data_IF_734140106630
#
_entry.id   IF_734140106630
#
_cell.length_a   1.000
_cell.length_b   1.000
_cell.length_c   1.000
_cell.angle_alpha   90.00
_cell.angle_beta   90.00
_cell.angle_gamma   90.00
#
_symmetry.space_group_name_H-M   'P 1'
#
loop_
_entity.id
_entity.type
_entity.pdbx_description
1 polymer ?
#
# COMPACT_ATOMS: atom_id res chain seq x y z
N UNK A 1 16.12 -2.44 -45.45
CA UNK A 1 14.70 -2.90 -45.83
C UNK A 1 13.92 -2.55 -44.72
N UNK A 2 12.92 -1.58 -45.16
CA UNK A 2 11.98 -1.56 -44.38
C UNK A 2 10.82 -2.74 -44.22
N UNK A 3 10.30 -3.18 -43.19
CA UNK A 3 8.75 -3.57 -42.75
C UNK A 3 8.17 -2.60 -41.65
N UNK A 4 7.30 -1.88 -42.02
CA UNK A 4 6.26 -1.53 -40.74
C UNK A 4 4.90 -2.38 -40.94
N UNK A 5 4.50 -3.30 -39.99
CA UNK A 5 3.58 -3.82 -39.53
C UNK A 5 2.27 -2.55 -38.37
N UNK A 6 1.81 -2.27 -39.35
CA UNK A 6 0.63 -1.36 -38.70
C UNK A 6 -0.63 -2.75 -38.34
N UNK A 7 -0.90 -2.61 -37.32
CA UNK A 7 -1.86 -3.21 -36.45
C UNK A 7 -2.61 -2.79 -36.05
N UNK A 8 -4.11 -2.84 -36.83
CA UNK A 8 -4.87 -1.60 -36.90
C UNK A 8 -6.22 -2.06 -35.82
N UNK A 9 -6.51 -1.32 -35.17
CA UNK A 9 -7.34 -1.03 -33.78
C UNK A 9 -8.82 -1.38 -34.56
N UNK A 10 -9.22 -2.54 -33.26
CA UNK A 10 -10.95 -2.90 -33.84
C UNK A 10 -11.56 -2.58 -32.27
N UNK A 11 -12.28 -1.55 -32.02
CA UNK A 11 -13.13 -1.43 -30.85
C UNK A 11 -14.23 -2.11 -31.92
N UNK A 12 -15.02 -2.82 -30.76
CA UNK A 12 -15.89 -3.20 -30.94
C UNK A 12 -16.70 -3.07 -29.81
N UNK A 13 -17.90 -1.67 -29.75
CA UNK A 13 -18.91 -0.90 -29.00
C UNK A 13 -20.00 -1.88 -29.05
N UNK A 14 -20.13 -2.74 -27.65
CA UNK A 14 -21.74 -3.01 -27.43
C UNK A 14 -22.46 -2.40 -26.69
N UNK A 15 -23.28 -1.67 -27.43
CA UNK A 15 -24.22 -1.13 -26.73
C UNK A 15 -25.60 -2.25 -26.91
N UNK A 16 -25.65 -2.34 -25.35
CA UNK A 16 -27.27 -3.67 -25.39
C UNK A 16 -28.16 -2.54 -24.19
N UNK A 17 -29.19 -1.68 -25.20
CA UNK A 17 -30.60 -1.81 -24.71
C UNK A 17 -31.00 -2.83 -24.46
N UNK A 18 -31.71 -2.61 -23.48
CA UNK A 18 -32.71 -3.60 -22.47
C UNK A 18 -33.96 -3.00 -22.00
N UNK A 19 -34.92 -2.13 -22.71
CA UNK A 19 -35.74 -1.65 -21.86
C UNK A 19 -37.20 -3.37 -22.22
N UNK A 20 -37.33 -2.68 -20.69
CA UNK A 20 -39.20 -2.86 -20.54
C UNK A 20 -39.70 -4.49 -20.17
N UNK A 21 -40.36 -5.01 -18.76
CA UNK A 21 -41.15 -5.74 -18.66
C UNK A 21 -42.08 -5.33 -17.36
N UNK A 22 -42.82 -4.56 -17.82
CA UNK A 22 -43.73 -4.44 -17.07
C UNK A 22 -44.98 -5.26 -16.61
N UNK A 23 -45.47 -6.16 -15.41
CA UNK A 23 -45.96 -7.24 -14.72
C UNK A 23 -46.80 -6.89 -13.16
N UNK A 24 -48.13 -6.21 -13.41
CA UNK A 24 -48.50 -6.15 -12.15
C UNK A 24 -48.95 -7.39 -11.38
N UNK A 25 -48.43 -7.18 -9.85
CA UNK A 25 -48.94 -8.63 -9.39
C UNK A 25 -48.91 -8.05 -7.58
N UNK A 26 -49.83 -7.54 -7.20
CA UNK A 26 -50.22 -7.30 -5.79
C UNK A 26 -49.90 -8.04 -4.54
N UNK A 27 -49.37 -7.72 -3.32
CA UNK A 27 -49.25 -8.01 -1.64
C UNK A 27 -48.44 -8.69 -1.42
N UNK A 28 -48.22 -8.14 -0.35
CA UNK A 28 -47.33 -8.34 1.01
C UNK A 28 -46.12 -7.74 1.63
N UNK A 29 -46.52 -6.87 2.44
CA UNK A 29 -45.57 -5.98 3.31
C UNK A 29 -44.80 -6.69 3.72
N UNK A 30 -43.38 -6.65 3.99
CA UNK A 30 -42.50 -6.65 4.50
C UNK A 30 -40.94 -5.39 4.51
N UNK A 31 -41.05 -4.58 5.55
CA UNK A 31 -39.74 -3.86 5.50
C UNK A 31 -38.60 -4.23 5.87
N UNK A 32 -38.07 -4.19 4.95
CA UNK A 32 -36.34 -4.36 5.08
C UNK A 32 -35.85 -3.50 4.50
N UNK A 33 -35.51 -2.43 5.23
CA UNK A 33 -34.32 -1.47 4.99
C UNK A 33 -33.16 -1.60 4.37
N UNK A 34 -33.53 -1.54 3.30
CA UNK A 34 -31.92 -1.40 2.37
C UNK A 34 -31.16 -0.18 2.56
N UNK A 35 -30.58 -0.72 3.82
CA UNK A 35 -29.81 0.79 4.08
C UNK A 35 -28.03 0.21 3.15
N UNK A 36 -28.61 0.59 1.99
CA UNK A 36 -27.15 1.31 1.07
C UNK A 36 -26.33 1.85 1.82
N UNK A 37 -25.32 1.24 2.21
CA UNK A 37 -24.45 1.90 2.58
C UNK A 37 -23.36 2.32 1.68
N UNK A 38 -23.66 3.64 1.27
CA UNK A 38 -22.35 4.28 0.74
C UNK A 38 -21.30 4.21 0.73
N UNK A 39 -20.46 3.19 0.42
CA UNK A 39 -18.76 3.19 0.92
C UNK A 39 -18.52 4.06 0.68
N UNK A 40 -17.90 5.03 1.04
CA UNK A 40 -17.58 6.32 0.57
C UNK A 40 -16.03 6.07 0.47
N UNK A 41 -16.05 6.01 -0.61
CA UNK A 41 -14.91 5.78 -1.35
C UNK A 41 -13.87 7.01 -0.63
N UNK A 42 -13.17 6.32 0.14
CA UNK A 42 -11.78 6.79 0.69
C UNK A 42 -10.90 7.48 -0.25
N UNK A 43 -11.00 8.81 -0.20
CA UNK A 43 -9.75 9.55 -0.78
C UNK A 43 -8.50 9.21 -0.99
N UNK A 44 -7.51 9.34 -1.85
CA UNK A 44 -6.36 8.69 -2.27
C UNK A 44 -5.49 10.00 -1.79
N UNK A 45 -4.62 10.21 -0.60
CA UNK A 45 -4.10 11.26 -0.06
C UNK A 45 -2.67 11.23 -0.62
N UNK A 46 -1.80 12.37 -0.70
CA UNK A 46 -0.41 12.51 -1.06
C UNK A 46 -0.11 13.31 -0.40
N UNK A 47 0.94 13.19 1.05
CA UNK A 47 1.53 14.45 1.71
C UNK A 47 3.38 14.30 1.24
N UNK A 48 4.01 15.47 0.79
CA UNK A 48 5.16 15.10 1.06
C UNK A 48 6.17 16.11 2.08
N UNK A 49 7.24 15.49 2.46
CA UNK A 49 7.91 15.76 4.08
C UNK A 49 9.32 16.17 3.50
N UNK A 50 9.70 17.12 4.29
CA UNK A 50 11.24 16.47 4.41
C UNK A 50 12.32 17.84 2.97
N UNK A 51 12.97 17.73 2.62
CA UNK A 51 14.22 18.71 1.99
C UNK A 51 13.68 18.66 0.76
N UNK A 52 13.42 18.79 -0.46
CA UNK A 52 12.91 18.80 -1.94
C UNK A 52 14.85 18.68 -2.77
N UNK A 53 15.64 18.73 -1.94
CA UNK A 53 16.88 18.47 -2.65
C UNK A 53 17.27 17.68 -2.05
N UNK A 54 17.06 16.58 -1.10
CA UNK A 54 17.52 15.52 -0.48
C UNK A 54 17.25 14.19 -1.21
N UNK A 55 17.34 12.89 -0.95
CA UNK A 55 16.85 11.57 -1.43
C UNK A 55 15.42 11.51 -1.56
N UNK A 56 14.70 11.37 -2.44
CA UNK A 56 13.63 11.18 -2.76
C UNK A 56 13.43 9.25 -2.32
N UNK A 57 12.23 9.28 -1.11
CA UNK A 57 11.56 7.79 -1.39
C UNK A 57 9.93 8.07 -1.43
N UNK A 58 9.61 6.77 -1.72
CA UNK A 58 7.97 6.83 -1.62
C UNK A 58 7.84 5.87 -1.13
N UNK A 59 6.86 6.05 0.45
CA UNK A 59 5.86 5.22 1.05
C UNK A 59 4.61 5.28 1.35
N UNK A 60 3.91 4.40 1.03
CA UNK A 60 1.95 3.66 1.24
C UNK A 60 2.12 3.37 2.41
N UNK A 61 0.66 3.85 3.10
CA UNK A 61 0.46 3.83 4.27
C UNK A 61 -1.10 4.05 4.03
N UNK A 62 -1.76 3.34 4.87
CA UNK A 62 -3.27 3.49 5.14
C UNK A 62 -3.79 4.04 6.36
N UNK A 63 -3.16 4.83 6.83
CA UNK A 63 -3.06 5.76 8.17
C UNK A 63 -2.66 6.72 7.86
N UNK A 64 -3.60 7.83 7.83
CA UNK A 64 -2.88 9.66 8.24
C UNK A 64 -1.70 9.87 9.13
N UNK A 65 -2.25 9.13 10.55
CA UNK A 65 -1.31 9.27 11.59
C UNK A 65 0.21 8.77 11.11
N UNK A 66 0.22 7.90 10.26
CA UNK A 66 1.44 6.95 10.26
C UNK A 66 1.97 7.98 9.30
N UNK A 67 1.85 8.83 8.29
CA UNK A 67 1.97 9.66 7.51
C UNK A 67 2.98 10.63 8.50
N UNK A 68 1.98 11.31 9.17
CA UNK A 68 2.42 12.17 9.81
C UNK A 68 3.67 12.29 10.97
N UNK A 69 3.63 10.48 11.39
CA UNK A 69 4.57 10.61 11.82
C UNK A 69 5.75 10.30 11.50
N UNK A 70 5.78 9.51 10.06
CA UNK A 70 7.13 9.44 9.19
C UNK A 70 7.29 11.18 8.61
N UNK A 71 6.60 11.87 8.50
CA UNK A 71 6.93 13.27 8.40
C UNK A 71 7.69 13.62 9.69
N UNK A 72 7.58 13.62 10.43
CA UNK A 72 8.47 14.14 11.58
C UNK A 72 9.63 13.61 12.08
N UNK A 73 9.12 12.33 11.58
CA UNK A 73 11.19 11.47 11.94
C UNK A 73 11.83 11.94 10.34
N UNK A 74 11.48 11.98 9.34
CA UNK A 74 12.43 12.83 8.00
C UNK A 74 12.67 14.26 8.55
N UNK A 75 11.71 15.02 9.46
CA UNK A 75 12.19 16.18 9.27
C UNK A 75 13.59 16.42 10.51
N UNK A 76 13.09 15.68 11.50
CA UNK A 76 14.90 15.55 12.55
C UNK A 76 15.77 14.50 12.14
N UNK A 77 15.42 14.29 10.77
CA UNK A 77 16.77 13.06 10.15
C UNK A 77 17.43 14.24 9.20
N UNK A 78 16.54 15.00 8.80
CA UNK A 78 17.30 15.90 8.04
C UNK A 78 18.29 16.90 9.06
N UNK A 79 17.56 17.49 9.95
CA UNK A 79 18.49 18.61 11.00
C UNK A 79 19.80 17.62 11.45
N UNK A 80 19.57 15.99 12.02
CA UNK A 80 20.59 15.63 12.38
C UNK A 80 21.88 14.87 11.69
N UNK A 81 21.02 14.81 10.24
CA UNK A 81 22.02 14.82 8.67
C UNK A 81 21.85 15.34 7.91
N UNK A 82 22.38 16.65 7.70
CA UNK A 82 22.19 17.86 6.85
C UNK A 82 22.92 17.76 4.82
N UNK A 83 24.01 16.37 5.34
CA UNK A 83 24.61 15.80 4.44
C UNK A 83 24.27 14.87 3.56
N UNK A 84 22.82 14.34 4.26
CA UNK A 84 21.75 12.95 3.49
C UNK A 84 20.59 13.42 3.92
N UNK A 85 20.32 14.74 3.92
CA UNK A 85 18.65 14.82 3.62
C UNK A 85 17.76 13.83 2.49
N UNK A 86 16.59 13.70 3.21
CA UNK A 86 15.39 13.44 2.14
C UNK A 86 14.29 13.75 2.12
N UNK A 87 14.09 13.67 1.03
CA UNK A 87 12.35 14.04 0.50
C UNK A 87 11.58 12.61 0.70
N UNK A 88 10.59 12.24 1.51
CA UNK A 88 9.26 11.39 1.90
C UNK A 88 8.13 12.17 1.01
N UNK A 89 7.95 11.23 0.11
CA UNK A 89 6.39 10.93 -0.41
C UNK A 89 5.40 10.32 -0.13
N UNK A 90 4.85 10.35 1.25
CA UNK A 90 3.69 8.96 1.69
C UNK A 90 2.02 9.55 0.80
N UNK A 91 1.92 8.41 0.08
CA UNK A 91 0.52 8.18 -0.01
C UNK A 91 -0.17 7.45 0.68
N UNK A 92 -1.25 7.77 0.99
CA UNK A 92 -2.62 7.04 2.24
C UNK A 92 -3.27 6.65 1.32
N UNK A 93 -3.46 5.59 1.23
CA UNK A 93 -4.30 4.60 0.50
C UNK A 93 -5.77 4.27 1.49
N UNK A 94 -6.45 3.83 1.20
CA UNK A 94 -7.57 2.65 1.80
C UNK A 94 -6.78 1.24 2.15
N UNK A 95 -7.49 0.75 3.14
CA UNK A 95 -6.37 -0.26 4.00
C UNK A 95 -6.20 -1.46 2.86
N UNK A 96 -7.63 -1.65 2.27
CA UNK A 96 -7.48 -3.21 1.07
C UNK A 96 -7.00 -2.76 0.30
N UNK A 97 -7.18 -1.48 -0.52
CA UNK A 97 -6.55 -0.65 -2.04
C UNK A 97 -4.67 -0.83 -1.71
N UNK A 98 -4.72 -0.70 -0.59
CA UNK A 98 -3.20 -0.07 -0.48
C UNK A 98 -2.23 -1.88 -0.51
N UNK A 99 -3.08 -2.50 0.53
CA UNK A 99 -2.42 -3.78 0.37
C UNK A 99 -2.46 -4.78 -0.92
N UNK A 100 -3.47 -4.70 -1.69
CA UNK A 100 -4.08 -5.10 -2.37
C UNK A 100 -3.13 -4.56 -3.75
N UNK A 101 -2.75 -3.33 -4.09
CA UNK A 101 -1.91 -2.36 -5.13
C UNK A 101 -0.15 -3.07 -4.43
N UNK A 102 0.00 -2.96 -3.08
CA UNK A 102 1.15 -3.05 -2.73
C UNK A 102 1.74 -4.68 -3.41
N UNK A 103 1.06 -5.41 -3.17
CA UNK A 103 1.36 -7.47 -3.67
C UNK A 103 1.08 -7.14 -4.72
N UNK A 104 0.47 -6.86 -5.67
CA UNK A 104 0.51 -6.20 -7.23
C UNK A 104 1.94 -5.98 -7.46
N UNK A 105 1.92 -5.35 -7.33
CA UNK A 105 3.39 -4.35 -7.67
C UNK A 105 4.50 -5.25 -7.34
N UNK A 106 4.80 -6.02 -6.29
CA UNK A 106 5.80 -6.75 -6.10
C UNK A 106 5.84 -7.85 -7.14
N UNK A 107 4.54 -8.30 -7.42
CA UNK A 107 4.79 -9.71 -8.10
C UNK A 107 4.81 -9.22 -9.77
N UNK A 108 4.76 -7.95 -10.34
CA UNK A 108 4.91 -7.09 -11.31
C UNK A 108 6.28 -7.06 -11.38
N UNK A 109 7.23 -6.88 -10.34
CA UNK A 109 8.20 -6.42 -10.10
C UNK A 109 8.48 -4.89 -10.63
N UNK A 110 7.50 -3.88 -10.60
CA UNK A 110 7.42 -2.56 -10.78
C UNK A 110 6.50 -1.90 -10.58
N UNK A 111 6.71 -0.17 -9.60
CA UNK A 111 5.33 0.65 -8.93
C UNK A 111 5.33 0.52 -7.61
N UNK A 112 6.15 -0.80 -7.12
CA UNK A 112 6.40 -0.80 -5.08
C UNK A 112 7.04 0.51 -4.82
N UNK A 113 6.70 0.82 -3.61
CA UNK A 113 6.94 2.21 -2.75
C UNK A 113 8.43 1.45 -2.08
N UNK A 114 9.87 2.36 -1.86
CA UNK A 114 10.42 2.01 -1.40
C UNK A 114 10.04 1.57 0.30
N UNK A 115 9.57 2.11 0.47
CA UNK A 115 8.71 1.82 1.96
C UNK A 115 7.46 1.62 2.31
N UNK A 116 6.79 0.96 2.85
CA UNK A 116 5.29 0.56 3.56
C UNK A 116 4.94 -0.08 4.09
N UNK A 117 3.93 0.34 4.78
CA UNK A 117 3.43 0.29 6.22
C UNK A 117 2.19 -0.75 5.88
N UNK A 118 2.92 -2.13 6.27
CA UNK A 118 1.95 -3.46 6.13
C UNK A 118 1.25 -4.13 7.21
N UNK A 119 -0.01 -4.29 7.31
CA UNK A 119 -0.56 -4.64 8.97
C UNK A 119 -0.03 -6.01 8.95
N UNK A 120 -0.08 -6.55 10.13
CA UNK A 120 0.78 -7.79 10.44
C UNK A 120 -0.14 -9.11 10.14
N UNK A 121 -1.51 -9.00 9.85
CA UNK A 121 -2.15 -9.73 9.47
C UNK A 121 -2.37 -10.10 7.70
N UNK A 122 -1.19 -9.19 6.67
CA UNK A 122 -1.53 -9.08 5.60
C UNK A 122 -0.29 -9.38 5.28
N UNK A 123 1.08 -9.05 6.26
CA UNK A 123 2.66 -9.13 6.25
C UNK A 123 3.07 -10.78 5.60
N UNK A 124 2.29 -12.01 6.09
CA UNK A 124 2.60 -13.38 5.86
C UNK A 124 2.65 -13.27 4.22
N UNK A 125 1.48 -12.54 3.41
CA UNK A 125 1.49 -12.87 2.04
C UNK A 125 2.61 -11.48 1.25
N UNK A 126 3.70 -10.97 1.92
CA UNK A 126 4.59 -9.90 1.43
C UNK A 126 5.46 -10.83 1.69
N UNK A 127 6.20 -11.57 2.76
CA UNK A 127 7.11 -12.26 2.64
C UNK A 127 7.55 -13.49 2.50
N UNK A 128 6.02 -14.01 2.00
CA UNK A 128 6.23 -15.37 0.84
C UNK A 128 7.19 -15.06 -0.18
N UNK A 129 7.33 -14.21 -0.70
CA UNK A 129 8.00 -13.73 -2.02
C UNK A 129 9.71 -13.00 -1.73
N UNK A 130 9.73 -12.63 0.12
CA UNK A 130 10.91 -11.80 0.56
C UNK A 130 12.12 -11.66 -0.57
N UNK A 131 12.72 -13.13 -0.57
CA UNK A 131 14.07 -13.20 -1.55
C UNK A 131 13.94 -12.07 -2.93
N UNK A 132 12.75 -11.99 -3.44
CA UNK A 132 12.54 -10.97 -4.77
C UNK A 132 12.68 -9.72 -4.77
N UNK A 133 11.53 -9.09 -3.11
CA UNK A 133 10.91 -8.28 -3.19
C UNK A 133 10.69 -7.20 -1.98
N UNK A 134 11.65 -8.15 -0.80
CA UNK A 134 12.37 -7.44 0.52
C UNK A 134 13.62 -7.55 0.79
N UNK A 135 14.29 -6.19 1.42
CA UNK A 135 15.42 -6.14 2.26
C UNK A 135 15.67 -6.80 3.32
N UNK A 136 16.28 -7.47 3.88
CA UNK A 136 16.46 -8.15 5.18
C UNK A 136 16.86 -6.89 6.19
N UNK A 137 16.52 -6.52 7.25
CA UNK A 137 16.51 -5.91 8.30
C UNK A 137 17.69 -5.89 8.93
N UNK A 138 18.07 -7.24 9.29
CA UNK A 138 18.92 -7.68 10.64
C UNK A 138 19.98 -6.96 10.52
N UNK A 139 20.70 -6.30 9.99
CA UNK A 139 22.03 -5.67 10.02
C UNK A 139 21.93 -4.06 10.56
N UNK A 140 20.59 -3.70 10.54
CA UNK A 140 20.13 -2.36 10.43
C UNK A 140 18.99 -2.59 12.10
N UNK A 141 18.89 -3.64 12.35
CA UNK A 141 17.85 -4.00 13.83
C UNK A 141 19.20 -4.41 14.67
N UNK A 142 20.09 -4.34 14.24
CA UNK A 142 20.58 -5.29 15.72
C UNK A 142 21.34 -4.51 16.97
N UNK A 143 20.93 -3.12 16.72
CA UNK A 143 21.05 -1.87 18.04
C UNK A 143 19.68 -2.08 18.61
N UNK A 144 18.78 -2.21 18.12
CA UNK A 144 17.57 -1.93 18.51
C UNK A 144 16.81 -3.49 19.41
N UNK A 145 17.06 -4.42 18.59
CA UNK A 145 16.59 -5.90 19.00
C UNK A 145 16.14 -6.21 20.40
N UNK A 146 17.48 -5.75 21.28
CA UNK A 146 17.18 -6.28 22.62
C UNK A 146 16.02 -5.25 23.09
N UNK A 147 14.99 -4.04 22.51
CA UNK A 147 14.77 -2.94 23.49
C UNK A 147 13.33 -3.24 22.39
N UNK A 148 12.96 -4.17 21.74
CA UNK A 148 11.70 -4.60 21.38
C UNK A 148 11.26 -5.93 21.62
N UNK A 149 10.24 -5.75 21.61
CA UNK A 149 9.37 -7.65 22.25
C UNK A 149 9.62 -8.43 20.82
N UNK A 150 10.31 -9.58 21.71
CA UNK A 150 10.36 -10.73 20.66
C UNK A 150 9.24 -10.82 19.78
N UNK A 151 8.54 -11.19 20.24
CA UNK A 151 7.22 -11.74 19.50
C UNK A 151 6.32 -11.20 18.65
N UNK A 152 7.09 -9.32 18.43
CA UNK A 152 7.24 -8.50 17.47
C UNK A 152 7.63 -8.32 16.49
N UNK A 153 8.82 -9.05 16.78
CA UNK A 153 10.05 -9.37 15.64
C UNK A 153 9.62 -10.24 14.83
N UNK A 154 9.08 -11.76 15.26
CA UNK A 154 8.95 -13.31 15.16
C UNK A 154 7.46 -13.04 13.72
N UNK A 155 6.72 -11.86 14.01
CA UNK A 155 5.61 -11.86 12.74
C UNK A 155 6.06 -11.16 11.43
N UNK A 156 6.94 -10.31 11.85
CA UNK A 156 8.08 -9.70 10.57
C UNK A 156 9.34 -10.41 10.59
N UNK A 157 9.53 -11.80 10.64
CA UNK A 157 10.46 -12.62 10.53
C UNK A 157 10.13 -13.67 9.30
N UNK A 158 10.77 -13.65 7.78
CA UNK A 158 10.64 -14.51 7.43
C UNK A 158 10.98 -16.08 8.18
N UNK A 159 10.56 -16.92 7.41
CA UNK A 159 10.84 -18.51 7.71
C UNK A 159 12.60 -19.23 7.63
N UNK A 160 13.29 -18.62 7.10
CA UNK A 160 14.35 -18.04 7.16
C UNK A 160 15.19 -17.92 8.51
N UNK A 161 14.24 -17.10 9.48
CA UNK A 161 14.73 -16.21 10.18
C UNK A 161 15.42 -15.23 10.26
N UNK A 162 15.25 -14.73 9.01
CA UNK A 162 15.58 -13.05 8.95
C UNK A 162 14.55 -12.00 9.28
N UNK A 163 14.32 -10.72 9.61
CA UNK A 163 13.32 -9.85 9.70
C UNK A 163 13.66 -8.89 8.74
N UNK A 164 12.02 -8.35 8.22
CA UNK A 164 11.96 -8.44 6.61
C UNK A 164 11.02 -7.17 6.78
N UNK A 165 10.70 -6.94 8.51
CA UNK A 165 9.94 -5.47 8.47
C UNK A 165 9.98 -4.73 9.65
N UNK A 166 9.99 -3.56 9.88
CA UNK A 166 10.25 -3.20 11.92
C UNK A 166 8.93 -2.67 12.12
N UNK A 167 8.91 -3.69 13.49
CA UNK A 167 7.46 -3.19 14.40
C UNK A 167 7.58 -2.15 14.70
N UNK A 168 6.88 -1.15 14.48
CA UNK A 168 7.16 0.39 14.95
C UNK A 168 5.59 1.16 15.65
N UNK A 169 4.49 0.54 15.58
CA UNK A 169 2.93 0.51 16.30
C UNK A 169 2.67 -1.14 16.92
N UNK A 170 2.16 -0.31 18.35
CA UNK A 170 1.89 -1.36 19.28
C UNK A 170 0.39 -1.79 19.20
N UNK A 171 -0.38 -1.71 18.65
CA UNK A 171 -2.14 -1.85 18.85
C UNK A 171 -2.35 -2.67 19.58
#
# INVERSE_FOLDING_TARGET
MKKKLISALMCATMVSTMLAGCGSGNGGSASGGDTESEAAESEVVTNTYGDSKGTHLEMWTFVDLHAQHYGTMVEQWNKDHPDKTIELTCTIYPYADMHTKFITALQAGTGAPDICDVEVGQFPNVVAGKDEWLVPLDDYMTEYKDSMVPARLDVYSGDDGKIYGAPYHVG
#
